data_IF_490567154857
#
_entry.id   IF_490567154857
#
_cell.length_a   1.000
_cell.length_b   1.000
_cell.length_c   1.000
_cell.angle_alpha   90.00
_cell.angle_beta   90.00
_cell.angle_gamma   90.00
#
_symmetry.space_group_name_H-M   'P 1'
#
loop_
_entity.id
_entity.type
_entity.pdbx_description
1 polymer ?
#
# COMPACT_ATOMS: atom_id res chain seq x y z
N UNK A 1 -3.87 11.67 8.66
CA UNK A 1 -3.53 10.51 9.67
C UNK A 1 -3.63 9.81 11.07
N UNK A 2 -4.38 10.44 11.78
CA UNK A 2 -4.56 9.51 12.98
C UNK A 2 -5.20 7.85 12.86
N UNK A 3 -5.74 7.22 11.52
CA UNK A 3 -6.02 6.11 11.20
C UNK A 3 -5.10 5.15 10.75
N UNK A 4 -3.83 6.22 10.04
CA UNK A 4 -2.98 5.36 9.82
C UNK A 4 -1.87 5.05 10.66
N UNK A 5 -1.63 5.98 11.64
CA UNK A 5 -0.98 5.72 13.01
C UNK A 5 -1.72 4.97 13.69
N UNK A 6 -3.11 4.72 13.93
CA UNK A 6 -3.39 4.01 15.09
C UNK A 6 -3.36 2.50 14.03
N UNK A 7 -3.57 2.23 12.62
CA UNK A 7 -3.38 0.96 11.77
C UNK A 7 -1.90 0.26 12.11
N UNK A 8 -0.50 1.48 12.10
CA UNK A 8 0.53 1.20 12.08
C UNK A 8 1.19 0.53 13.80
N UNK A 9 0.46 1.22 14.94
CA UNK A 9 0.26 0.99 16.15
C UNK A 9 -0.16 -0.78 16.52
N UNK A 10 -1.52 -0.91 15.69
CA UNK A 10 -1.90 -1.69 15.79
C UNK A 10 -0.98 -3.29 15.17
N UNK A 11 -0.99 -3.35 14.00
CA UNK A 11 0.05 -4.03 13.40
C UNK A 11 0.93 -4.69 14.03
N UNK A 12 1.93 -3.22 14.49
CA UNK A 12 3.20 -3.41 15.35
C UNK A 12 3.22 -4.27 16.36
N UNK A 13 1.45 -3.92 17.23
CA UNK A 13 1.19 -5.16 18.29
C UNK A 13 0.87 -6.38 18.11
N UNK A 14 0.38 -6.81 17.26
CA UNK A 14 0.51 -8.12 17.05
C UNK A 14 1.30 -8.71 16.16
N UNK A 15 2.39 -8.17 15.89
CA UNK A 15 3.50 -8.79 14.90
C UNK A 15 3.30 -8.93 13.60
N UNK A 16 2.51 -7.97 12.88
CA UNK A 16 2.12 -8.55 11.58
C UNK A 16 2.81 -7.29 10.65
N UNK A 17 2.95 -7.75 9.85
CA UNK A 17 3.53 -7.25 8.48
C UNK A 17 2.62 -5.83 7.79
N UNK A 18 3.11 -4.48 8.05
CA UNK A 18 2.32 -3.44 7.56
C UNK A 18 2.80 -3.29 5.95
N UNK A 19 1.53 -3.39 5.21
CA UNK A 19 2.00 -2.44 4.29
C UNK A 19 1.05 -1.22 4.21
N UNK A 20 2.06 0.09 4.12
CA UNK A 20 1.84 1.83 4.24
C UNK A 20 1.33 2.24 3.06
N UNK A 21 0.47 2.13 2.61
CA UNK A 21 -0.09 2.59 1.41
C UNK A 21 0.20 3.68 1.19
N UNK A 22 -0.39 4.40 2.52
CA UNK A 22 -0.70 5.85 2.80
C UNK A 22 0.39 6.77 2.57
N UNK A 23 1.99 6.15 3.26
CA UNK A 23 3.17 6.74 3.07
C UNK A 23 3.29 6.32 1.42
N UNK A 24 3.31 5.81 0.66
CA UNK A 24 3.75 5.41 -0.82
C UNK A 24 2.66 6.13 -1.75
N UNK A 25 1.41 6.60 -1.49
CA UNK A 25 0.27 6.86 -1.89
C UNK A 25 0.41 7.94 -3.02
N UNK A 26 1.80 9.39 -2.35
CA UNK A 26 2.37 10.43 -3.38
C UNK A 26 2.42 9.97 -4.93
N UNK A 27 2.94 8.95 -5.20
CA UNK A 27 3.13 8.13 -6.45
C UNK A 27 1.56 8.41 -7.30
N UNK A 28 0.22 7.99 -6.51
CA UNK A 28 -0.71 8.89 -7.14
C UNK A 28 -1.45 9.89 -7.60
N UNK A 29 -0.84 10.41 -6.40
CA UNK A 29 -0.41 12.65 -7.18
C UNK A 29 -0.10 12.33 -8.67
N UNK A 30 0.91 11.56 -8.93
CA UNK A 30 1.77 11.36 -9.86
C UNK A 30 1.40 10.70 -11.34
N UNK A 31 0.13 10.10 -11.07
CA UNK A 31 -0.02 8.79 -12.11
C UNK A 31 -1.89 8.76 -11.80
N UNK A 32 -2.38 9.90 -12.51
CA UNK A 32 -3.77 9.43 -12.98
C UNK A 32 -4.19 8.43 -13.70
N UNK A 33 -3.56 7.79 -14.29
CA UNK A 33 -4.14 6.49 -15.13
C UNK A 33 -4.27 5.42 -13.79
N UNK A 34 -3.83 5.52 -12.53
CA UNK A 34 -4.10 4.59 -11.43
C UNK A 34 -4.70 4.85 -11.17
N UNK A 35 -5.89 5.75 -11.10
CA UNK A 35 -7.17 6.13 -10.89
C UNK A 35 -8.60 5.52 -11.43
N UNK A 36 -9.58 5.18 -11.64
CA UNK A 36 -10.73 4.51 -12.04
C UNK A 36 -11.64 5.87 -12.32
N UNK A 37 -12.42 5.59 -13.45
CA UNK A 37 -13.15 6.58 -13.64
C UNK A 37 -14.14 7.29 -12.72
N UNK A 38 -14.53 6.81 -11.32
CA UNK A 38 -14.95 6.80 -10.39
C UNK A 38 -14.09 8.24 -9.25
N UNK A 39 -13.38 8.24 -9.99
CA UNK A 39 -12.07 9.46 -8.95
C UNK A 39 -11.90 8.32 -8.19
N UNK A 40 -12.04 7.44 -7.42
CA UNK A 40 -11.72 6.91 -6.07
C UNK A 40 -10.90 5.59 -6.18
N UNK A 41 -11.91 4.34 -6.81
CA UNK A 41 -11.10 3.10 -7.32
C UNK A 41 -9.68 3.19 -7.13
N UNK A 42 -9.12 2.39 -7.94
CA UNK A 42 -8.08 1.79 -8.46
C UNK A 42 -8.58 1.72 -9.70
N UNK A 43 -7.50 2.17 -10.71
CA UNK A 43 -7.91 1.40 -12.31
C UNK A 43 -7.60 0.01 -12.58
N UNK A 44 -7.45 -0.78 -13.43
CA UNK A 44 -7.05 -2.26 -13.63
C UNK A 44 -5.27 -1.77 -13.35
N UNK A 45 -4.72 -0.81 -14.13
CA UNK A 45 -3.13 -0.38 -14.00
C UNK A 45 -3.15 0.32 -12.16
N UNK A 46 -3.45 0.76 -11.74
CA UNK A 46 -3.29 1.23 -10.26
C UNK A 46 -3.54 -0.49 -9.25
N UNK A 47 -4.79 -0.96 -9.41
CA UNK A 47 -4.65 -2.54 -9.13
C UNK A 47 -3.33 -3.79 -9.26
N UNK A 48 -2.90 -3.14 -10.44
CA UNK A 48 -0.87 -3.98 -10.65
C UNK A 48 -0.30 -3.33 -10.07
N UNK A 49 -0.24 -1.91 -9.93
CA UNK A 49 1.08 -1.14 -9.07
C UNK A 49 0.60 -1.47 -7.64
N UNK A 50 -0.31 -1.32 -7.28
CA UNK A 50 -0.78 -2.07 -5.41
C UNK A 50 -0.33 -3.23 -5.46
N UNK A 51 -0.55 -4.43 -6.64
CA UNK A 51 -0.25 -5.82 -6.55
C UNK A 51 1.87 -5.76 -6.51
N UNK A 52 1.71 -5.14 -7.12
CA UNK A 52 3.81 -4.74 -7.20
C UNK A 52 4.30 -4.55 -5.64
N UNK A 53 3.57 -3.32 -4.70
CA UNK A 53 3.71 -2.66 -3.73
C UNK A 53 3.67 -3.91 -2.64
N UNK A 54 2.90 -4.53 -2.38
CA UNK A 54 2.20 -5.80 -1.58
C UNK A 54 3.15 -6.99 -1.93
N UNK A 55 3.85 -7.05 -3.01
CA UNK A 55 4.75 -8.50 -3.42
C UNK A 55 5.84 -7.88 -3.01
N UNK A 56 6.82 -6.36 -3.03
CA UNK A 56 7.78 -6.45 -2.30
C UNK A 56 7.81 -6.67 -1.01
N UNK A 57 6.53 -6.27 -0.41
CA UNK A 57 6.79 -5.95 1.29
C UNK A 57 7.64 -7.78 1.78
N UNK A 58 6.07 -8.72 0.77
CA UNK A 58 6.02 -10.38 0.67
C UNK A 58 7.27 -10.97 0.66
N UNK A 59 8.15 -10.17 -0.29
CA UNK A 59 9.82 -10.82 -0.72
C UNK A 59 10.99 -10.31 0.54
N UNK A 60 10.59 -8.94 0.75
CA UNK A 60 11.45 -8.32 1.71
C UNK A 60 11.39 -9.45 3.17
N UNK A 61 9.96 -9.91 3.41
CA UNK A 61 9.87 -10.61 4.44
C UNK A 61 10.21 -12.57 4.49
N UNK A 62 10.33 -12.58 3.24
CA UNK A 62 10.88 -14.11 3.40
C UNK A 62 12.87 -14.12 2.85
N UNK A 63 13.61 -13.14 2.57
CA UNK A 63 14.89 -12.51 2.88
C UNK A 63 15.34 -12.87 3.88
N UNK A 64 14.78 -12.51 5.24
CA UNK A 64 15.01 -12.22 6.56
C UNK A 64 14.77 -14.06 7.38
N UNK A 65 14.58 -14.27 6.54
CA UNK A 65 14.51 -16.04 7.01
C UNK A 65 15.84 -17.14 6.34
#
# INVERSE_FOLDING_TARGET
DRWNQTIAEVVARHGAELVDLHADWRELAEHPEYVGRDGFHPSSEGYRRLADVFLNVLVQRTDIL
#
